data_IF_361196155411
#
_entry.id   IF_361196155411
#
_cell.length_a   1.000
_cell.length_b   1.000
_cell.length_c   1.000
_cell.angle_alpha   90.00
_cell.angle_beta   90.00
_cell.angle_gamma   90.00
#
_symmetry.space_group_name_H-M   'P 1'
#
loop_
_entity.id
_entity.type
_entity.pdbx_description
1 polymer ?
#
# COMPACT_ATOMS: atom_id res chain seq x y z
N UNK A 1 -35.73 -15.16 6.41
CA UNK A 1 -35.08 -14.86 5.65
C UNK A 1 -35.14 -14.01 5.26
N UNK A 2 -35.89 -13.14 5.21
CA UNK A 2 -35.32 -11.36 4.25
C UNK A 2 -34.35 -10.38 4.66
N UNK A 3 -34.55 -10.05 6.74
CA UNK A 3 -33.67 -9.44 7.00
C UNK A 3 -32.16 -9.95 6.63
N UNK A 4 -31.77 -11.33 7.01
CA UNK A 4 -30.30 -11.77 6.25
C UNK A 4 -29.84 -11.77 4.78
N UNK A 5 -31.13 -11.83 3.82
CA UNK A 5 -30.73 -11.35 2.48
C UNK A 5 -30.56 -9.93 2.56
N UNK A 6 -30.95 -8.78 2.62
CA UNK A 6 -31.17 -7.64 3.07
C UNK A 6 -29.91 -7.25 3.63
N UNK A 7 -29.16 -7.59 4.55
CA UNK A 7 -28.52 -7.02 5.25
C UNK A 7 -27.15 -7.45 4.61
N UNK A 8 -26.90 -8.70 4.10
CA UNK A 8 -26.32 -9.15 2.96
C UNK A 8 -25.53 -8.04 1.60
N UNK A 9 -26.80 -7.87 1.34
CA UNK A 9 -27.05 -6.95 0.14
C UNK A 9 -26.33 -5.87 0.46
N UNK A 10 -26.71 -5.07 1.14
CA UNK A 10 -26.36 -4.03 2.12
C UNK A 10 -24.81 -3.90 2.38
N UNK A 11 -23.96 -5.10 3.40
CA UNK A 11 -23.06 -5.20 2.99
C UNK A 11 -22.16 -5.66 1.63
N UNK A 12 -22.92 -5.77 0.83
CA UNK A 12 -22.11 -5.80 -0.78
C UNK A 12 -22.21 -5.06 -1.58
N UNK A 13 -23.35 -3.83 -1.06
CA UNK A 13 -23.44 -2.67 -1.66
C UNK A 13 -22.66 -1.88 -1.07
N UNK A 14 -22.41 -1.42 -0.15
CA UNK A 14 -21.32 -1.15 0.99
C UNK A 14 -19.87 -1.01 0.38
N UNK A 15 -19.65 -2.35 0.18
CA UNK A 15 -17.95 -2.98 -0.27
C UNK A 15 -17.95 -2.44 -1.57
N UNK A 16 -18.87 -2.55 -2.60
CA UNK A 16 -18.33 -1.97 -4.03
C UNK A 16 -18.84 -0.21 -4.02
N UNK A 17 -19.26 0.46 -2.75
CA UNK A 17 -19.40 1.63 -3.23
C UNK A 17 -17.43 2.26 -2.66
N UNK A 18 -17.29 1.33 -1.40
CA UNK A 18 -16.16 1.79 -0.38
C UNK A 18 -14.79 1.47 -2.00
N UNK A 19 -15.04 0.32 -2.99
CA UNK A 19 -13.83 -0.13 -3.82
C UNK A 19 -14.17 0.91 -4.45
N UNK A 20 -14.92 1.27 -5.16
CA UNK A 20 -15.02 2.07 -6.41
C UNK A 20 -14.65 3.73 -5.95
N UNK A 21 -14.97 4.24 -4.47
CA UNK A 21 -14.13 5.28 -4.14
C UNK A 21 -12.84 5.23 -3.93
N UNK A 22 -12.27 4.14 -3.87
CA UNK A 22 -10.97 4.03 -3.23
C UNK A 22 -10.18 3.89 -5.10
N UNK A 23 -10.49 3.38 -5.92
CA UNK A 23 -10.16 3.47 -6.87
C UNK A 23 -10.82 4.74 -7.70
N UNK A 24 -11.12 5.84 -7.47
CA UNK A 24 -11.40 7.14 -7.88
C UNK A 24 -10.22 7.79 -7.33
N UNK A 25 -10.35 7.93 -5.80
CA UNK A 25 -8.95 8.27 -5.16
C UNK A 25 -7.12 7.95 -5.79
N UNK A 26 -7.20 6.55 -6.09
CA UNK A 26 -6.12 6.37 -6.58
C UNK A 26 -6.04 7.00 -8.16
N UNK A 27 -6.96 7.25 -9.08
CA UNK A 27 -6.91 7.95 -10.21
C UNK A 27 -6.82 9.41 -10.04
N UNK A 28 -7.69 10.13 -9.17
CA UNK A 28 -7.04 11.58 -8.40
C UNK A 28 -5.86 11.62 -7.78
N UNK A 29 -4.75 10.90 -7.02
CA UNK A 29 -3.92 10.20 -6.85
C UNK A 29 -2.89 10.46 -7.78
N UNK A 30 -3.15 9.57 -8.85
CA UNK A 30 -2.10 9.28 -10.11
C UNK A 30 -2.23 10.53 -10.62
N UNK A 31 -3.00 11.07 -11.25
CA UNK A 31 -3.25 12.64 -11.93
C UNK A 31 -2.35 13.71 -11.30
N UNK A 32 -3.01 13.70 -9.77
CA UNK A 32 -2.27 14.84 -9.14
C UNK A 32 -0.28 14.27 -9.32
N UNK A 33 -0.11 13.27 -8.88
CA UNK A 33 1.23 12.57 -8.92
C UNK A 33 1.97 13.11 -10.10
N UNK A 34 1.12 13.28 -10.80
CA UNK A 34 2.01 13.11 -12.11
C UNK A 34 2.05 14.62 -12.96
N UNK A 35 1.29 14.99 -12.54
CA UNK A 35 1.05 16.93 -12.93
C UNK A 35 1.81 17.89 -12.10
N UNK A 36 2.39 17.11 -10.97
CA UNK A 36 3.38 17.94 -10.21
C UNK A 36 4.50 18.20 -10.22
N UNK A 37 5.53 18.71 -9.89
CA UNK A 37 6.78 19.06 -10.68
C UNK A 37 7.92 19.47 -9.36
N UNK A 38 7.20 19.38 -7.94
CA UNK A 38 8.07 19.49 -6.78
C UNK A 38 8.47 18.20 -6.37
N UNK A 39 8.44 17.13 -6.73
CA UNK A 39 8.92 15.78 -6.22
C UNK A 39 9.03 14.64 -7.58
N UNK A 40 9.72 14.27 -7.63
CA UNK A 40 10.54 13.05 -8.39
C UNK A 40 9.83 12.13 -8.36
N UNK A 41 10.23 11.66 -7.32
CA UNK A 41 9.71 10.36 -6.76
C UNK A 41 8.02 9.99 -6.88
N UNK A 42 7.25 10.64 -6.89
CA UNK A 42 5.65 11.23 -7.00
C UNK A 42 5.43 10.95 -8.18
N UNK A 43 6.24 11.72 -9.11
CA UNK A 43 6.04 12.19 -10.55
C UNK A 43 6.31 10.81 -11.21
N UNK A 44 7.45 9.83 -10.93
CA UNK A 44 7.74 8.55 -11.28
C UNK A 44 7.35 7.59 -11.24
N UNK A 45 6.48 7.36 -9.96
CA UNK A 45 5.76 6.67 -9.55
C UNK A 45 4.68 6.75 -8.97
N UNK A 46 3.70 7.30 -9.48
CA UNK A 46 2.48 7.73 -9.11
C UNK A 46 1.98 6.94 -8.30
N UNK A 47 0.72 7.36 -6.76
CA UNK A 47 0.01 6.35 -5.59
C UNK A 47 1.01 5.95 -5.51
N UNK A 48 1.74 5.21 -5.53
CA UNK A 48 2.86 3.97 -4.84
C UNK A 48 3.84 4.80 -4.18
N UNK A 49 4.77 5.84 -4.67
CA UNK A 49 5.33 6.92 -4.07
C UNK A 49 5.03 7.30 -2.97
N UNK A 50 3.76 7.17 -2.49
CA UNK A 50 3.58 7.90 -1.12
C UNK A 50 3.32 6.91 -0.43
N UNK A 51 3.80 5.65 -0.49
CA UNK A 51 4.44 4.65 0.56
C UNK A 51 5.79 4.47 0.75
N UNK A 52 6.50 5.43 0.39
CA UNK A 52 7.76 5.16 0.48
C UNK A 52 7.84 5.34 2.12
N UNK A 53 7.39 6.14 2.95
CA UNK A 53 8.15 5.95 4.52
C UNK A 53 7.32 4.05 4.78
N UNK A 54 6.48 4.01 4.67
CA UNK A 54 6.28 2.11 4.93
C UNK A 54 6.84 1.15 4.39
N UNK A 55 7.22 1.62 3.42
CA UNK A 55 8.24 0.54 2.54
C UNK A 55 9.88 0.69 3.23
N UNK A 56 10.16 2.27 3.46
CA UNK A 56 11.54 1.90 3.89
C UNK A 56 11.31 1.07 5.49
N UNK A 57 10.33 1.46 6.37
CA UNK A 57 10.34 1.28 7.47
C UNK A 57 10.28 -0.57 7.40
N UNK A 58 9.30 -1.31 6.82
CA UNK A 58 9.27 -2.85 6.44
C UNK A 58 10.34 -2.89 6.01
N UNK A 59 10.87 -2.22 4.82
CA UNK A 59 12.20 -3.37 4.12
C UNK A 59 13.44 -2.57 5.41
N UNK A 60 13.77 -1.87 6.62
CA UNK A 60 14.49 -1.94 7.57
C UNK A 60 14.43 -3.45 8.22
N UNK A 61 12.61 -4.11 8.68
CA UNK A 61 12.61 -4.88 9.55
C UNK A 61 12.82 -6.29 8.49
N UNK A 62 12.70 -6.42 7.06
CA UNK A 62 12.88 -7.27 6.32
C UNK A 62 14.46 -7.57 6.31
N UNK A 63 15.48 -6.59 5.75
CA UNK A 63 16.72 -6.44 6.42
C UNK A 63 17.47 -7.40 7.30
N UNK A 64 17.03 -6.74 8.61
CA UNK A 64 16.99 -7.48 9.75
C UNK A 64 17.05 -9.00 9.72
N UNK A 65 15.83 -9.39 9.56
CA UNK A 65 15.56 -10.89 9.45
C UNK A 65 15.64 -11.87 8.78
N UNK A 66 15.64 -11.22 7.83
CA UNK A 66 16.09 -12.32 6.35
C UNK A 66 17.16 -12.30 6.08
N UNK A 67 18.02 -11.22 6.01
CA UNK A 67 18.98 -10.79 5.35
C UNK A 67 20.67 -11.17 6.17
N UNK A 68 20.59 -10.64 7.73
CA UNK A 68 20.67 -10.50 8.52
C UNK A 68 20.84 -11.71 9.74
N UNK A 69 21.13 -12.39 9.16
CA UNK A 69 21.30 -13.86 9.96
C UNK A 69 22.29 -14.01 10.77
N UNK A 70 21.94 -14.32 12.24
CA UNK A 70 23.00 -14.43 13.46
C UNK A 70 24.15 -15.31 12.85
N UNK A 71 24.06 -15.68 11.46
CA UNK A 71 25.66 -16.68 11.19
C UNK A 71 26.82 -16.17 10.46
N UNK A 72 26.87 -14.95 9.76
CA UNK A 72 28.06 -13.48 9.95
C UNK A 72 28.56 -13.62 10.56
N UNK A 73 28.33 -13.56 11.91
CA UNK A 73 29.53 -13.57 13.07
C UNK A 73 29.97 -14.44 13.81
N UNK A 74 30.06 -15.82 13.73
CA UNK A 74 30.85 -16.81 14.20
C UNK A 74 32.46 -16.82 13.48
N UNK A 75 33.22 -16.68 14.66
CA UNK A 75 34.37 -16.64 13.92
C UNK A 75 35.17 -17.82 13.29
N UNK A 76 35.25 -17.47 11.96
CA UNK A 76 35.85 -18.56 11.25
C UNK A 76 36.83 -19.48 12.32
N UNK A 77 36.88 -21.32 12.97
CA UNK A 77 38.02 -21.57 12.87
C UNK A 77 38.64 -22.29 12.03
#
# INVERSE_FOLDING_TARGET
MDFAMSALSALALMFVFVLGLAVLMAIVFFIVDRMQTGDAVRRNFPVIGRFRHLFTALGEFFRQYFFAMDREEMPFN
#
